data_IF_445357416450
#
_entry.id   IF_445357416450
#
_cell.length_a   1.000
_cell.length_b   1.000
_cell.length_c   1.000
_cell.angle_alpha   90.00
_cell.angle_beta   90.00
_cell.angle_gamma   90.00
#
_symmetry.space_group_name_H-M   'P 1'
#
loop_
_entity.id
_entity.type
_entity.pdbx_description
1 polymer ?
#
# COMPACT_ATOMS: atom_id res chain seq x y z
N UNK A 1 23.66 48.99 -41.22
CA UNK A 1 23.56 47.28 -40.51
C UNK A 1 22.19 47.47 -39.82
N UNK A 2 21.09 46.75 -39.97
CA UNK A 2 19.78 46.69 -39.44
C UNK A 2 20.00 45.59 -38.87
N UNK A 3 19.32 46.45 -37.54
CA UNK A 3 18.73 45.31 -36.66
C UNK A 3 17.80 44.08 -36.56
N UNK A 4 17.72 43.10 -37.54
CA UNK A 4 16.55 42.21 -37.47
C UNK A 4 16.05 41.93 -35.92
N UNK A 5 14.75 42.57 -35.62
CA UNK A 5 14.78 41.75 -34.40
C UNK A 5 13.29 40.91 -34.62
N UNK A 6 13.78 39.39 -33.55
CA UNK A 6 12.97 38.55 -34.30
C UNK A 6 10.96 39.35 -33.35
N UNK A 7 10.29 38.32 -34.43
CA UNK A 7 8.98 38.26 -34.30
C UNK A 7 8.55 37.98 -32.80
N UNK A 8 7.45 38.71 -32.22
CA UNK A 8 7.04 38.10 -30.69
C UNK A 8 6.38 37.03 -30.35
N UNK A 9 6.60 35.86 -29.88
CA UNK A 9 6.11 34.48 -29.65
C UNK A 9 4.76 35.10 -29.36
N UNK A 10 4.07 34.10 -30.39
CA UNK A 10 2.25 34.25 -30.15
C UNK A 10 1.80 33.92 -29.37
N UNK A 11 2.48 32.51 -28.62
CA UNK A 11 1.97 31.84 -27.93
C UNK A 11 1.70 32.54 -26.16
N UNK A 12 2.68 33.38 -26.28
CA UNK A 12 2.33 33.74 -24.82
C UNK A 12 1.02 34.98 -24.57
N UNK A 13 1.04 35.82 -25.92
CA UNK A 13 -0.10 36.43 -25.59
C UNK A 13 -1.47 35.92 -25.29
N UNK A 14 -1.80 35.01 -25.76
CA UNK A 14 -3.17 33.88 -25.86
C UNK A 14 -3.68 33.80 -24.17
N UNK A 15 -2.64 33.34 -23.18
CA UNK A 15 -3.00 32.78 -21.66
C UNK A 15 -2.69 34.60 -20.90
N UNK A 16 -2.59 35.34 -21.37
CA UNK A 16 -2.66 36.74 -21.06
C UNK A 16 -4.24 37.11 -20.92
N UNK A 17 -4.52 37.23 -22.33
CA UNK A 17 -5.99 37.54 -22.90
C UNK A 17 -7.00 36.74 -21.95
N UNK A 18 -6.46 35.26 -21.41
CA UNK A 18 -7.89 34.78 -21.03
C UNK A 18 -8.21 35.23 -19.44
N UNK A 19 -6.82 35.35 -18.79
CA UNK A 19 -7.01 35.82 -17.64
C UNK A 19 -7.60 37.25 -17.32
N UNK A 20 -6.98 38.03 -18.53
CA UNK A 20 -7.95 39.52 -18.34
C UNK A 20 -9.22 39.27 -18.43
N UNK A 21 -10.14 38.17 -19.87
CA UNK A 21 -11.00 38.24 -19.97
C UNK A 21 -12.05 37.69 -18.71
N UNK A 22 -11.54 36.71 -18.12
CA UNK A 22 -11.67 35.87 -16.91
C UNK A 22 -12.10 36.76 -15.67
N UNK A 23 -11.35 37.83 -15.63
CA UNK A 23 -11.97 38.97 -14.56
C UNK A 23 -12.94 39.43 -14.70
N UNK A 24 -13.08 40.03 -16.00
CA UNK A 24 -14.05 41.31 -16.50
C UNK A 24 -15.07 40.35 -16.96
N UNK A 25 -15.80 39.15 -17.06
CA UNK A 25 -16.65 38.78 -17.45
C UNK A 25 -16.93 37.97 -16.55
N UNK A 26 -18.28 38.90 -16.21
CA UNK A 26 -18.70 37.92 -14.24
C UNK A 26 -19.16 36.69 -14.73
N UNK A 27 -19.15 35.85 -13.78
CA UNK A 27 -19.01 34.17 -12.90
C UNK A 27 -19.67 33.44 -14.13
N UNK A 28 -21.31 34.05 -14.81
CA UNK A 28 -22.15 33.55 -15.68
C UNK A 28 -21.28 33.16 -16.79
N UNK A 29 -20.14 33.91 -16.95
CA UNK A 29 -19.68 34.28 -18.55
C UNK A 29 -18.55 32.95 -18.66
N UNK A 30 -17.83 33.03 -17.74
CA UNK A 30 -16.57 32.13 -17.22
C UNK A 30 -17.59 30.77 -17.12
N UNK A 31 -18.72 30.71 -16.24
CA UNK A 31 -19.00 28.76 -16.25
C UNK A 31 -19.80 28.70 -18.08
N UNK A 32 -20.04 29.50 -19.05
CA UNK A 32 -20.17 29.43 -20.52
C UNK A 32 -19.17 28.91 -20.83
N UNK A 33 -18.15 29.63 -20.92
CA UNK A 33 -16.83 29.28 -21.78
C UNK A 33 -16.45 28.16 -21.63
N UNK A 34 -16.11 27.57 -19.85
CA UNK A 34 -15.89 26.36 -19.15
C UNK A 34 -16.74 25.25 -20.26
N UNK A 35 -18.40 25.59 -20.57
CA UNK A 35 -18.96 24.37 -20.44
C UNK A 35 -18.88 24.46 -22.21
N UNK A 36 -18.48 25.46 -22.88
CA UNK A 36 -18.10 25.20 -23.77
C UNK A 36 -16.54 24.45 -24.23
N UNK A 37 -15.64 24.91 -23.86
CA UNK A 37 -14.64 23.94 -23.80
C UNK A 37 -14.55 22.35 -23.57
N UNK A 38 -15.74 22.61 -22.17
CA UNK A 38 -15.81 20.62 -22.10
C UNK A 38 -16.68 20.04 -23.55
N UNK A 39 -17.53 21.07 -24.07
CA UNK A 39 -18.06 20.36 -25.00
C UNK A 39 -16.77 19.96 -26.79
N UNK A 40 -16.29 20.89 -26.60
CA UNK A 40 -15.20 20.90 -27.60
C UNK A 40 -14.23 19.38 -27.11
N UNK A 41 -14.08 19.88 -26.21
CA UNK A 41 -12.98 18.35 -25.97
C UNK A 41 -13.93 17.10 -25.47
N UNK A 42 -15.02 17.01 -25.02
CA UNK A 42 -15.26 15.89 -25.40
C UNK A 42 -15.82 15.10 -26.65
N UNK A 43 -15.73 16.35 -27.69
CA UNK A 43 -15.85 16.27 -29.16
C UNK A 43 -14.66 15.10 -29.87
N UNK A 44 -13.33 15.50 -29.32
CA UNK A 44 -11.85 14.93 -29.61
C UNK A 44 -12.37 13.43 -29.41
N UNK A 45 -12.36 12.46 -30.33
CA UNK A 45 -12.05 11.26 -30.13
C UNK A 45 -11.32 10.87 -28.77
N UNK A 46 -11.60 9.52 -28.34
CA UNK A 46 -10.47 9.05 -26.66
C UNK A 46 -8.92 8.81 -27.19
N UNK A 47 -8.54 8.61 -28.44
CA UNK A 47 -7.86 8.70 -29.27
C UNK A 47 -6.49 9.61 -28.98
N UNK A 48 -7.07 10.47 -29.66
CA UNK A 48 -6.63 11.56 -29.87
C UNK A 48 -6.13 13.01 -28.56
N UNK A 49 -7.10 12.37 -27.43
CA UNK A 49 -6.24 12.94 -26.06
C UNK A 49 -5.50 13.18 -25.72
N UNK A 50 -4.58 14.39 -25.45
CA UNK A 50 -3.26 14.02 -24.49
C UNK A 50 -3.47 13.15 -23.54
N UNK A 51 -2.44 11.87 -23.10
CA UNK A 51 -2.64 11.53 -22.30
C UNK A 51 -2.46 11.70 -20.72
N UNK A 52 -2.97 11.76 -19.42
CA UNK A 52 -3.43 12.10 -18.02
C UNK A 52 -1.43 12.44 -17.54
N UNK A 53 -1.50 13.23 -17.16
CA UNK A 53 -0.01 13.57 -16.29
C UNK A 53 -0.21 12.24 -15.53
N UNK A 54 1.52 11.81 -15.13
CA UNK A 54 1.45 10.51 -14.46
C UNK A 54 2.45 11.03 -13.39
N UNK A 55 2.29 10.18 -12.04
CA UNK A 55 3.12 10.91 -10.75
C UNK A 55 3.75 9.32 -9.97
N UNK A 56 4.43 9.51 -10.54
CA UNK A 56 5.62 8.32 -9.58
C UNK A 56 5.92 8.40 -8.06
N UNK A 57 5.61 7.78 -7.61
CA UNK A 57 6.32 7.34 -5.89
C UNK A 57 7.02 6.34 -5.66
N UNK A 58 8.10 6.70 -4.85
CA UNK A 58 9.08 5.81 -4.36
C UNK A 58 9.16 5.91 -3.25
N UNK A 59 8.90 5.40 -2.07
CA UNK A 59 8.83 5.83 0.12
C UNK A 59 9.65 4.88 -0.17
N UNK A 60 10.65 5.65 0.38
CA UNK A 60 11.54 4.27 1.27
C UNK A 60 10.91 3.48 2.38
N UNK A 61 10.66 2.71 2.96
CA UNK A 61 10.41 2.03 4.14
C UNK A 61 11.72 0.97 4.97
N UNK A 62 13.12 1.72 4.99
CA UNK A 62 14.09 0.61 5.04
C UNK A 62 14.25 0.90 6.64
N UNK A 63 14.79 0.57 7.27
CA UNK A 63 14.96 0.85 9.38
C UNK A 63 15.18 2.08 9.69
N UNK A 64 15.67 3.25 8.44
CA UNK A 64 15.54 4.31 9.20
C UNK A 64 14.77 5.40 9.32
N UNK A 65 13.48 4.77 8.45
CA UNK A 65 11.86 5.47 8.49
C UNK A 65 11.34 4.97 9.54
N UNK A 66 11.90 3.70 10.50
CA UNK A 66 10.67 4.04 11.65
C UNK A 66 11.34 5.37 13.01
N UNK A 67 12.31 6.18 12.41
CA UNK A 67 12.54 7.23 13.27
C UNK A 67 11.27 8.44 12.97
N UNK A 68 10.80 8.76 14.18
CA UNK A 68 10.30 10.29 13.68
C UNK A 68 10.61 11.45 13.01
N UNK A 69 10.10 12.09 12.71
CA UNK A 69 10.17 13.74 12.19
C UNK A 69 10.35 14.41 13.61
N UNK A 70 10.75 15.21 14.12
CA UNK A 70 10.75 16.66 14.54
C UNK A 70 9.73 17.24 14.30
N UNK A 71 8.21 16.67 14.84
CA UNK A 71 7.40 17.64 14.74
C UNK A 71 6.85 18.27 15.85
N UNK A 72 6.15 19.40 15.62
CA UNK A 72 6.07 20.32 16.89
C UNK A 72 4.81 19.97 17.34
N UNK A 73 4.11 18.80 16.75
CA UNK A 73 2.58 18.38 17.24
C UNK A 73 3.14 17.36 18.39
N UNK A 74 2.09 17.72 19.38
CA UNK A 74 2.16 16.15 20.16
C UNK A 74 2.12 14.79 19.99
N UNK A 75 2.90 14.28 19.45
CA UNK A 75 2.87 12.68 19.03
C UNK A 75 4.26 12.18 17.82
N UNK A 76 4.84 10.97 17.97
CA UNK A 76 5.77 10.62 17.66
C UNK A 76 4.99 9.57 16.44
N UNK A 77 5.46 10.63 15.47
CA UNK A 77 4.61 9.49 13.76
C UNK A 77 5.54 9.32 13.36
N UNK A 78 6.54 8.41 12.80
CA UNK A 78 6.59 8.07 12.23
C UNK A 78 7.26 9.06 10.76
N UNK A 79 8.22 8.69 10.39
CA UNK A 79 8.60 9.12 8.76
C UNK A 79 7.47 8.56 7.77
N UNK A 80 7.65 7.00 7.62
CA UNK A 80 6.90 6.25 6.77
C UNK A 80 5.28 6.74 7.05
N UNK A 81 4.56 7.22 8.21
CA UNK A 81 3.29 7.81 8.15
C UNK A 81 3.40 9.39 7.93
N UNK A 82 4.41 9.54 8.19
CA UNK A 82 3.90 11.42 7.85
C UNK A 82 4.27 11.45 6.32
N UNK A 83 4.89 10.67 5.72
CA UNK A 83 5.03 10.42 3.94
C UNK A 83 3.32 10.07 3.32
N UNK A 84 2.91 9.03 4.39
CA UNK A 84 1.28 8.72 3.95
C UNK A 84 0.54 9.72 3.99
N UNK A 85 0.19 10.43 5.28
CA UNK A 85 -0.54 11.60 5.83
C UNK A 85 0.12 12.65 4.41
N UNK A 86 1.16 12.91 3.50
CA UNK A 86 1.34 14.06 2.85
C UNK A 86 1.19 13.33 1.36
N UNK A 87 1.05 12.22 1.34
CA UNK A 87 0.05 11.26 0.41
C UNK A 87 -1.38 11.97 0.54
N UNK A 88 -2.20 11.83 1.49
CA UNK A 88 -3.18 11.78 1.59
C UNK A 88 -3.73 13.37 1.56
N UNK A 89 -2.98 14.50 1.68
CA UNK A 89 -2.88 16.06 1.66
C UNK A 89 -2.99 16.33 0.00
N UNK A 90 -2.01 15.18 -0.49
CA UNK A 90 -1.50 15.44 -2.03
C UNK A 90 -3.10 15.15 -2.74
N UNK A 91 -3.36 14.03 -2.02
CA UNK A 91 -4.84 13.38 -3.06
C UNK A 91 -6.41 14.38 -2.76
N UNK A 92 -6.11 14.88 -0.98
CA UNK A 92 -7.49 15.57 -1.08
C UNK A 92 -7.22 16.75 -1.64
N UNK A 93 -5.93 17.67 -1.87
CA UNK A 93 -5.97 18.95 -2.30
C UNK A 93 -6.14 18.79 -3.92
N UNK A 94 -5.57 17.51 -4.35
CA UNK A 94 -5.78 17.04 -5.34
C UNK A 94 -7.10 17.03 -6.60
N UNK A 95 -8.03 16.91 -5.76
CA UNK A 95 -9.60 16.74 -6.13
C UNK A 95 -9.68 18.56 -5.84
N UNK A 96 -9.64 19.45 -5.70
CA UNK A 96 -10.17 20.61 -5.26
C UNK A 96 -9.68 21.50 -6.28
N UNK A 97 -8.19 21.49 -6.55
CA UNK A 97 -7.93 21.83 -7.79
C UNK A 97 -8.20 21.59 -9.05
N UNK A 98 -8.26 20.40 -9.58
CA UNK A 98 -8.70 20.08 -10.76
C UNK A 98 -9.90 20.35 -11.12
N UNK A 99 -10.86 20.02 -10.23
CA UNK A 99 -12.40 20.66 -10.50
C UNK A 99 -12.41 22.20 -10.81
N UNK A 100 -11.30 23.41 -10.39
CA UNK A 100 -11.30 24.31 -10.60
C UNK A 100 -10.11 24.69 -11.83
N UNK A 101 -9.52 24.31 -12.52
CA UNK A 101 -8.79 24.66 -13.57
C UNK A 101 -9.19 23.85 -15.06
N UNK A 102 -10.00 22.67 -14.44
CA UNK A 102 -10.24 21.81 -15.52
C UNK A 102 -11.25 20.97 -15.06
N UNK A 103 -12.24 21.30 -15.20
CA UNK A 103 -13.51 21.24 -14.58
C UNK A 103 -14.57 20.61 -16.75
N UNK A 104 -13.72 19.87 -17.23
CA UNK A 104 -13.96 19.57 -18.67
C UNK A 104 -12.51 18.64 -19.04
N UNK A 105 -11.82 18.78 -18.66
CA UNK A 105 -10.84 17.90 -18.82
C UNK A 105 -11.15 16.42 -17.90
N UNK A 106 -11.30 15.62 -18.32
CA UNK A 106 -11.34 14.28 -17.37
C UNK A 106 -9.77 13.52 -17.23
N UNK A 107 -8.67 14.03 -17.31
CA UNK A 107 -7.37 14.08 -17.36
C UNK A 107 -7.00 14.04 -15.65
N UNK A 108 -7.48 12.87 -14.95
CA UNK A 108 -7.37 12.49 -13.83
C UNK A 108 -5.77 12.23 -13.43
N UNK A 109 -4.54 12.86 -13.26
CA UNK A 109 -3.69 12.80 -12.91
C UNK A 109 -3.91 11.38 -12.18
N UNK A 110 -3.18 10.61 -12.95
CA UNK A 110 -2.35 8.95 -12.46
C UNK A 110 -1.12 8.79 -11.74
N UNK A 111 -1.80 8.63 -10.66
CA UNK A 111 -0.73 8.34 -9.52
C UNK A 111 -0.16 6.50 -9.40
N UNK A 112 0.99 6.22 -8.97
CA UNK A 112 1.59 5.02 -8.86
C UNK A 112 2.39 5.07 -7.90
N UNK A 113 2.31 4.41 -6.77
CA UNK A 113 3.14 4.46 -5.76
C UNK A 113 4.40 2.75 -5.42
N UNK A 114 5.48 3.19 -5.22
CA UNK A 114 6.51 1.62 -4.78
C UNK A 114 6.68 2.32 -3.48
N UNK A 115 6.58 1.16 -2.50
CA UNK A 115 7.47 0.98 -1.34
C UNK A 115 8.76 0.17 -1.46
N UNK A 116 10.30 0.55 -1.50
CA UNK A 116 11.04 -0.15 -1.25
C UNK A 116 11.67 -0.18 0.16
N UNK A 117 12.26 -1.81 0.37
CA UNK A 117 12.50 -1.84 1.85
C UNK A 117 11.21 -2.75 2.67
N UNK A 118 10.46 -3.47 1.63
CA UNK A 118 9.98 -4.21 2.45
C UNK A 118 10.47 -5.40 2.74
N UNK A 119 9.73 -6.18 3.67
CA UNK A 119 10.81 -7.63 4.46
C UNK A 119 9.62 -8.48 3.16
N UNK A 120 10.80 -9.56 2.77
CA UNK A 120 9.90 -10.77 2.49
C UNK A 120 9.59 -10.74 0.46
N UNK A 121 9.06 -9.92 -0.08
CA UNK A 121 9.25 -9.32 -1.16
C UNK A 121 11.14 -9.85 -1.67
N UNK A 122 10.73 -10.45 -2.99
CA UNK A 122 11.62 -11.46 -3.97
C UNK A 122 12.60 -10.05 -3.94
N UNK A 123 12.55 -9.01 -3.97
CA UNK A 123 13.24 -7.87 -4.40
C UNK A 123 13.26 -6.94 -3.63
N UNK A 124 12.51 -7.46 -2.34
CA UNK A 124 12.26 -5.70 -1.28
C UNK A 124 11.41 -4.52 -1.70
N UNK A 125 10.60 -4.88 -3.14
CA UNK A 125 10.00 -3.41 -3.32
C UNK A 125 8.16 -4.01 -3.25
N UNK A 126 7.53 -3.57 -3.45
CA UNK A 126 5.91 -3.30 -3.49
C UNK A 126 5.14 -2.41 -3.94
N UNK A 127 4.22 -2.76 -4.57
CA UNK A 127 3.13 -1.20 -5.17
C UNK A 127 2.60 -1.20 -3.71
N UNK A 128 2.83 0.09 -3.47
CA UNK A 128 2.60 0.46 -2.37
C UNK A 128 1.22 0.73 -2.32
N UNK A 129 0.10 1.08 -3.00
CA UNK A 129 -1.13 1.04 -3.63
C UNK A 129 -1.72 -0.15 -3.94
N UNK A 130 -1.00 -1.24 -4.38
CA UNK A 130 -1.78 -2.50 -4.03
C UNK A 130 -1.81 -2.97 -2.56
N UNK A 131 -1.06 -2.69 -1.64
CA UNK A 131 -0.55 -3.39 -0.34
C UNK A 131 -1.67 -2.32 0.32
N UNK A 132 -2.08 -0.92 -0.12
CA UNK A 132 -3.03 -0.67 0.60
C UNK A 132 -4.44 -0.87 0.82
N UNK A 133 -4.50 -1.16 -0.94
CA UNK A 133 -5.53 -1.74 -1.34
C UNK A 133 -6.18 -3.35 -0.44
N UNK A 134 -5.50 -4.08 -0.51
CA UNK A 134 -5.54 -5.69 0.02
C UNK A 134 -5.65 -5.45 1.68
N UNK A 135 -4.80 -4.38 2.43
CA UNK A 135 -4.95 -3.81 3.87
C UNK A 135 -6.58 -3.48 4.36
N UNK A 136 -6.94 -3.07 3.20
CA UNK A 136 -8.41 -2.71 3.57
C UNK A 136 -9.25 -3.31 3.35
N UNK A 137 -9.25 -4.28 3.01
CA UNK A 137 -10.09 -5.46 2.00
C UNK A 137 -10.45 -4.81 0.99
N UNK A 138 -11.48 -5.80 0.60
CA UNK A 138 -12.94 -5.31 -0.32
C UNK A 138 -13.73 -4.83 0.93
N UNK A 139 -14.62 -3.33 0.11
CA UNK A 139 -15.46 -3.10 0.77
C UNK A 139 -16.31 -4.44 0.58
N UNK A 140 -17.23 -4.83 1.57
CA UNK A 140 -18.09 -5.53 1.65
C UNK A 140 -19.36 -5.49 0.10
N UNK A 141 -19.60 -5.86 -0.55
CA UNK A 141 -20.58 -5.84 -1.31
C UNK A 141 -21.74 -4.88 -0.54
N UNK A 142 -22.09 -3.62 -0.57
CA UNK A 142 -23.11 -2.93 0.08
C UNK A 142 -24.33 -4.26 -0.56
N UNK A 143 -25.11 -4.72 0.34
CA UNK A 143 -26.07 -5.60 0.15
C UNK A 143 -27.29 -5.08 -0.06
N UNK A 144 -27.01 -4.05 -1.49
CA UNK A 144 -27.84 -3.95 -2.56
C UNK A 144 -28.88 -4.59 -3.16
N UNK A 145 -30.10 -4.39 -2.73
CA UNK A 145 -30.50 -5.78 -2.80
C UNK A 145 -31.13 -6.54 -3.77
N UNK A 146 -30.66 -7.86 -3.72
CA UNK A 146 -31.24 -9.08 -4.80
C UNK A 146 -31.28 -8.54 -6.27
N UNK A 147 -30.07 -8.28 -6.61
CA UNK A 147 -29.84 -8.32 -8.04
C UNK A 147 -29.10 -9.69 -8.07
N UNK A 148 -29.64 -10.85 -8.46
CA UNK A 148 -28.71 -12.11 -8.77
C UNK A 148 -28.21 -11.48 -10.40
N UNK A 149 -26.74 -11.02 -10.09
CA UNK A 149 -25.87 -11.10 -11.25
C UNK A 149 -24.53 -10.61 -10.82
N UNK A 150 -24.05 -11.71 -9.81
CA UNK A 150 -22.54 -11.13 -9.78
C UNK A 150 -21.45 -12.47 -9.87
N UNK A 151 -21.53 -12.45 -11.64
CA UNK A 151 -20.04 -13.80 -11.83
C UNK A 151 -18.98 -14.31 -11.33
N UNK A 152 -18.69 -13.70 -10.04
CA UNK A 152 -17.80 -14.85 -9.29
C UNK A 152 -17.93 -16.25 -9.40
N UNK A 153 -17.17 -17.13 -9.89
CA UNK A 153 -17.24 -18.44 -10.03
C UNK A 153 -17.90 -19.15 -8.33
N UNK A 154 -19.11 -19.55 -8.42
CA UNK A 154 -19.65 -19.98 -7.39
C UNK A 154 -19.06 -21.13 -7.17
N UNK A 155 -18.34 -21.14 -6.54
CA UNK A 155 -17.78 -22.46 -6.11
C UNK A 155 -18.77 -23.29 -4.87
N UNK A 156 -19.33 -24.41 -5.79
CA UNK A 156 -20.61 -24.96 -5.16
C UNK A 156 -20.86 -25.43 -4.45
N UNK A 157 -19.86 -25.57 -3.16
CA UNK A 157 -20.17 -25.14 -1.47
C UNK A 157 -18.62 -25.26 -0.86
N UNK A 158 -18.12 -24.11 -0.81
CA UNK A 158 -16.57 -24.01 0.30
C UNK A 158 -16.39 -25.00 1.15
N UNK A 159 -17.34 -25.56 1.72
CA UNK A 159 -16.85 -26.68 2.76
C UNK A 159 -16.45 -27.81 1.39
N UNK A 160 -17.13 -27.95 0.86
CA UNK A 160 -16.75 -29.23 0.08
C UNK A 160 -15.55 -29.03 -0.71
N UNK A 161 -14.84 -27.56 -0.87
CA UNK A 161 -13.15 -27.49 -1.51
C UNK A 161 -12.78 -27.79 -0.05
N UNK A 162 -12.71 -26.82 0.93
CA UNK A 162 -11.71 -26.89 2.09
C UNK A 162 -11.57 -28.63 2.46
N UNK A 163 -12.88 -29.33 2.75
CA UNK A 163 -12.60 -30.91 2.86
C UNK A 163 -11.80 -31.33 2.01
N UNK A 164 -11.64 -30.93 0.37
CA UNK A 164 -10.70 -31.19 -0.13
C UNK A 164 -8.94 -31.08 -0.34
N UNK A 165 -8.85 -29.85 0.22
CA UNK A 165 -8.11 -29.58 0.68
C UNK A 165 -7.07 -29.95 1.98
N UNK A 166 -7.77 -30.16 3.24
CA UNK A 166 -8.22 -31.09 3.77
C UNK A 166 -7.32 -32.89 4.10
N UNK A 167 -8.47 -33.51 2.93
CA UNK A 167 -7.62 -34.49 2.45
C UNK A 167 -6.67 -34.67 1.70
N UNK A 168 -6.18 -33.69 0.55
CA UNK A 168 -5.26 -33.30 -0.10
C UNK A 168 -3.57 -33.24 0.67
N UNK A 169 -4.14 -32.36 2.07
CA UNK A 169 -2.97 -32.46 2.80
C UNK A 169 -3.41 -33.02 3.87
N UNK A 170 -3.51 -34.60 4.09
CA UNK A 170 -3.71 -35.50 5.20
C UNK A 170 -4.48 -35.47 6.01
N UNK A 171 -4.87 -34.42 6.09
CA UNK A 171 -5.32 -33.70 7.27
C UNK A 171 -7.19 -33.97 7.76
N UNK A 172 -7.06 -35.03 8.00
CA UNK A 172 -8.90 -35.55 7.96
C UNK A 172 -9.42 -34.86 9.07
N UNK A 173 -8.69 -34.26 10.52
CA UNK A 173 -9.50 -33.34 11.42
C UNK A 173 -9.66 -32.16 11.00
N UNK A 174 -9.14 -31.61 10.29
CA UNK A 174 -9.53 -30.22 9.55
C UNK A 174 -10.81 -30.30 8.97
N UNK A 175 -11.18 -31.05 8.34
CA UNK A 175 -12.85 -31.09 7.63
C UNK A 175 -13.81 -31.09 8.81
N UNK A 176 -13.75 -31.98 10.18
CA UNK A 176 -14.50 -31.70 11.11
C UNK A 176 -14.33 -30.45 12.10
N UNK A 177 -13.26 -29.86 12.02
CA UNK A 177 -12.86 -28.76 12.63
C UNK A 177 -13.88 -27.71 12.10
N UNK A 178 -13.19 -27.25 10.55
CA UNK A 178 -14.01 -26.35 9.77
C UNK A 178 -15.47 -26.25 9.78
N UNK A 179 -16.28 -27.49 9.65
CA UNK A 179 -17.44 -27.69 9.68
C UNK A 179 -18.10 -27.02 11.14
N UNK A 180 -17.46 -27.09 12.15
CA UNK A 180 -17.87 -26.80 13.29
C UNK A 180 -17.52 -25.26 13.79
N UNK A 181 -16.44 -25.08 13.26
CA UNK A 181 -16.07 -23.60 14.26
C UNK A 181 -16.14 -22.61 12.61
N UNK A 182 -16.24 -23.01 11.43
CA UNK A 182 -15.65 -21.95 10.46
C UNK A 182 -17.27 -21.84 9.90
N UNK A 183 -17.97 -20.07 10.13
CA UNK A 183 -18.88 -20.33 9.42
C UNK A 183 -18.68 -20.15 8.03
N UNK A 184 -19.87 -20.08 7.20
CA UNK A 184 -20.31 -20.46 6.18
C UNK A 184 -19.16 -19.11 4.98
N UNK A 185 -19.50 -18.14 5.60
CA UNK A 185 -19.11 -16.90 4.78
C UNK A 185 -16.80 -16.54 5.26
N UNK A 186 -16.69 -17.18 6.61
CA UNK A 186 -15.56 -17.26 6.71
C UNK A 186 -15.01 -18.71 6.28
N UNK A 187 -15.58 -19.54 6.00
CA UNK A 187 -15.44 -20.52 5.14
C UNK A 187 -15.30 -20.63 3.46
N UNK A 188 -15.90 -19.70 2.71
CA UNK A 188 -16.14 -18.91 1.66
C UNK A 188 -14.89 -18.65 0.74
N UNK A 189 -14.65 -17.70 2.24
CA UNK A 189 -13.50 -16.59 1.92
C UNK A 189 -12.14 -17.18 1.94
N UNK A 190 -12.53 -18.33 3.16
CA UNK A 190 -10.62 -19.72 3.72
C UNK A 190 -10.89 -20.24 2.01
N UNK A 191 -11.80 -20.72 1.42
CA UNK A 191 -11.62 -21.51 -0.01
C UNK A 191 -11.07 -20.57 -0.81
N UNK A 192 -11.39 -19.38 -1.02
CA UNK A 192 -11.16 -18.43 -1.76
C UNK A 192 -9.60 -18.23 -1.85
N UNK A 193 -9.34 -18.40 -0.77
CA UNK A 193 -7.63 -18.07 -0.15
C UNK A 193 -6.63 -18.82 -0.53
N UNK A 194 -7.36 -20.01 -0.46
CA UNK A 194 -6.74 -21.37 -0.79
C UNK A 194 -6.88 -21.82 -2.42
N UNK A 195 -7.42 -21.38 -2.66
CA UNK A 195 -7.76 -21.54 -4.39
C UNK A 195 -7.16 -20.60 -4.99
N UNK A 196 -6.99 -19.67 -4.92
CA UNK A 196 -5.98 -18.81 -5.18
C UNK A 196 -4.51 -18.35 -5.07
N UNK A 197 -4.32 -19.50 -3.73
CA UNK A 197 -2.84 -19.79 -3.35
C UNK A 197 -2.88 -21.16 -2.64
N UNK A 198 -2.67 -21.68 -3.57
CA UNK A 198 -2.27 -23.26 -3.07
C UNK A 198 -1.42 -23.20 -1.97
N UNK A 199 -0.20 -22.78 -2.60
CA UNK A 199 0.56 -22.71 -1.29
C UNK A 199 0.07 -22.20 0.35
N UNK A 200 -0.25 -21.75 0.33
CA UNK A 200 -1.24 -21.51 1.77
C UNK A 200 -1.72 -23.22 2.66
N UNK A 201 -2.00 -23.80 1.43
CA UNK A 201 -2.71 -25.33 2.69
C UNK A 201 -1.83 -25.73 2.76
N UNK A 202 -0.04 -26.09 2.31
CA UNK A 202 0.51 -26.65 2.73
C UNK A 202 1.28 -25.73 4.11
N UNK A 203 1.11 -24.61 4.26
CA UNK A 203 2.07 -23.99 5.34
C UNK A 203 0.53 -24.04 6.44
N UNK A 204 -0.42 -23.84 5.71
CA UNK A 204 -1.55 -24.37 7.31
C UNK A 204 -1.77 -25.76 7.59
N UNK A 205 -0.54 -26.61 6.64
CA UNK A 205 -0.55 -28.01 7.31
C UNK A 205 0.62 -28.10 8.18
N UNK A 206 1.14 -27.16 8.07
CA UNK A 206 2.56 -27.29 8.67
C UNK A 206 2.38 -26.39 10.15
N UNK A 207 1.67 -25.68 10.33
CA UNK A 207 1.62 -25.31 11.60
C UNK A 207 0.19 -25.55 12.37
N UNK A 208 -0.66 -25.83 11.51
CA UNK A 208 -1.86 -26.76 12.05
C UNK A 208 -1.49 -28.02 13.25
N UNK A 209 -1.92 -28.44 14.06
CA UNK A 209 -1.58 -29.67 14.92
C UNK A 209 -2.29 -30.95 14.03
N UNK A 210 -1.10 -31.71 13.58
CA UNK A 210 -2.08 -33.31 13.00
C UNK A 210 -3.07 -33.96 14.21
N UNK A 211 -3.85 -33.21 14.15
CA UNK A 211 -5.11 -34.10 14.79
C UNK A 211 -6.09 -34.70 14.16
N UNK A 212 -6.44 -35.70 14.51
CA UNK A 212 -7.60 -36.40 14.20
C UNK A 212 -9.07 -35.93 14.55
N UNK A 213 -9.88 -35.90 13.63
CA UNK A 213 -11.44 -35.83 13.90
C UNK A 213 -11.81 -36.20 15.46
N UNK A 214 -11.52 -37.30 16.04
CA UNK A 214 -11.42 -37.86 16.73
C UNK A 214 -11.23 -36.55 18.02
N UNK A 215 -9.43 -36.39 17.72
CA UNK A 215 -8.79 -35.71 18.75
C UNK A 215 -9.57 -34.17 18.80
N UNK A 216 -10.13 -33.21 17.93
CA UNK A 216 -10.57 -32.32 17.63
C UNK A 216 -11.96 -32.22 18.81
N UNK A 217 -12.82 -33.26 18.49
CA UNK A 217 -14.11 -33.65 18.96
C UNK A 217 -14.10 -33.88 20.20
N UNK A 218 -12.77 -34.19 20.66
CA UNK A 218 -12.24 -34.42 22.40
C UNK A 218 -11.91 -33.09 23.09
N UNK A 219 -11.61 -32.22 22.02
CA UNK A 219 -11.02 -31.10 22.57
C UNK A 219 -12.66 -30.06 22.65
N UNK A 220 -13.17 -29.97 21.52
CA UNK A 220 -14.69 -29.09 21.82
C UNK A 220 -15.45 -29.52 22.60
N UNK A 221 -15.51 -30.79 23.06
CA UNK A 221 -16.38 -31.62 24.07
C UNK A 221 -16.04 -31.08 24.90
N UNK A 222 -14.36 -31.03 25.66
CA UNK A 222 -13.90 -30.51 27.11
C UNK A 222 -14.22 -28.51 26.78
N UNK A 223 -14.04 -28.16 26.31
CA UNK A 223 -14.13 -26.90 25.96
C UNK A 223 -15.71 -26.59 26.36
N UNK A 224 -16.85 -26.98 25.71
CA UNK A 224 -18.18 -26.79 25.69
C UNK A 224 -18.57 -27.31 26.79
N UNK A 225 -17.85 -28.64 27.54
CA UNK A 225 -18.25 -29.06 28.84
C UNK A 225 -17.82 -27.83 30.02
N UNK A 226 -16.88 -27.30 29.68
CA UNK A 226 -16.26 -26.25 30.75
C UNK A 226 -17.00 -24.92 30.90
N UNK A 227 -17.33 -23.97 29.77
CA UNK A 227 -18.64 -23.56 29.18
C UNK A 227 -19.69 -23.37 30.40
N UNK A 228 -19.84 -24.73 29.72
CA UNK A 228 -21.27 -25.39 30.42
C UNK A 228 -21.59 -25.83 31.92
N UNK A 229 -20.63 -25.31 32.27
CA UNK A 229 -20.62 -26.04 34.17
C UNK A 229 -19.59 -25.28 34.89
N UNK A 230 -18.54 -24.20 35.00
CA UNK A 230 -18.28 -23.71 35.64
C UNK A 230 -17.29 -24.77 36.56
N UNK A 231 -16.46 -25.68 36.37
CA UNK A 231 -15.77 -26.78 36.81
C UNK A 231 -14.28 -26.98 36.96
N UNK A 232 -13.89 -26.17 38.47
CA UNK A 232 -12.97 -26.00 39.36
C UNK A 232 -11.88 -27.28 39.16
N UNK A 233 -12.78 -28.50 39.16
CA UNK A 233 -12.09 -29.29 39.94
C UNK A 233 -11.55 -30.63 38.59
N UNK A 234 -10.33 -31.04 38.85
CA UNK A 234 -9.85 -32.05 37.80
C UNK A 234 -10.57 -33.36 37.32
N UNK A 235 -10.70 -34.04 38.86
CA UNK A 235 -11.40 -35.07 39.55
C UNK A 235 -13.09 -35.36 38.53
N UNK A 236 -14.02 -34.18 38.53
CA UNK A 236 -14.90 -34.57 37.57
C UNK A 236 -14.59 -34.54 36.15
N UNK A 237 -13.48 -34.05 35.85
CA UNK A 237 -13.00 -34.66 34.61
C UNK A 237 -12.75 -36.00 33.80
N UNK A 238 -11.99 -36.18 35.05
CA UNK A 238 -11.86 -37.48 34.54
C UNK A 238 -13.30 -38.42 34.59
N UNK A 239 -14.42 -38.33 35.50
CA UNK A 239 -15.08 -39.27 35.57
C UNK A 239 -16.10 -39.06 34.20
N UNK A 240 -16.41 -37.81 33.78
CA UNK A 240 -17.06 -37.48 32.61
C UNK A 240 -16.59 -38.32 31.28
N UNK A 241 -15.35 -38.75 31.13
CA UNK A 241 -14.46 -39.00 30.12
C UNK A 241 -14.52 -40.63 29.99
N UNK A 242 -14.91 -40.83 31.69
CA UNK A 242 -14.86 -42.61 31.66
C UNK A 242 -16.07 -42.98 31.49
N UNK A 243 -17.23 -42.05 31.65
CA UNK A 243 -18.55 -42.16 30.84
C UNK A 243 -18.62 -42.35 29.53
N UNK A 244 -17.94 -41.75 28.57
CA UNK A 244 -17.67 -41.64 26.90
C UNK A 244 -17.64 -43.14 26.59
N UNK A 245 -16.85 -44.20 27.28
CA UNK A 245 -16.60 -45.35 26.86
C UNK A 245 -16.06 -45.28 25.72
N UNK A 246 -14.71 -45.97 26.02
CA UNK A 246 -14.18 -46.39 24.24
C UNK A 246 -12.47 -46.83 24.46
N UNK A 247 -11.74 -47.19 24.08
CA UNK A 247 -10.55 -47.46 23.73
C UNK A 247 -9.76 -46.61 23.06
N UNK A 248 -10.31 -45.26 22.71
CA UNK A 248 -10.36 -44.04 21.84
C UNK A 248 -9.73 -42.78 22.93
N UNK A 249 -10.58 -42.92 24.35
CA UNK A 249 -10.05 -42.19 25.26
C UNK A 249 -8.60 -41.69 25.69
N UNK A 250 -8.20 -43.38 25.83
CA UNK A 250 -6.92 -43.81 26.18
C UNK A 250 -6.05 -43.26 25.34
N UNK A 251 -6.05 -43.52 24.04
CA UNK A 251 -5.59 -43.18 22.78
C UNK A 251 -5.20 -41.79 23.01
N UNK A 252 -6.80 -40.85 22.64
CA UNK A 252 -6.72 -39.42 22.94
C UNK A 252 -5.39 -39.23 23.69
N UNK A 253 -5.77 -39.42 24.64
CA UNK A 253 -4.94 -38.71 26.06
C UNK A 253 -3.29 -39.60 26.01
N UNK A 254 -3.02 -40.56 24.79
CA UNK A 254 -1.52 -40.84 24.98
C UNK A 254 -0.96 -39.45 23.88
N UNK A 255 -2.05 -39.51 23.03
CA UNK A 255 -1.84 -38.24 22.03
C UNK A 255 -1.59 -36.82 22.51
N UNK A 256 -2.80 -36.67 23.29
CA UNK A 256 -2.07 -35.47 24.02
C UNK A 256 -0.82 -35.30 24.53
N UNK A 257 -0.78 -36.26 25.41
CA UNK A 257 0.54 -36.61 26.11
C UNK A 257 1.76 -36.25 24.68
N UNK A 258 1.71 -36.81 23.85
CA UNK A 258 2.72 -36.69 22.74
C UNK A 258 2.93 -35.27 22.27
N UNK A 259 1.61 -34.73 22.23
CA UNK A 259 1.57 -33.30 21.92
C UNK A 259 2.34 -32.10 22.63
N UNK A 260 3.12 -32.70 24.24
CA UNK A 260 3.49 -31.40 24.54
C UNK A 260 2.50 -31.41 26.08
N UNK A 261 1.37 -32.42 26.15
CA UNK A 261 0.32 -32.11 26.84
C UNK A 261 -1.08 -31.04 26.64
N UNK A 262 -1.94 -30.93 27.60
CA UNK A 262 -3.04 -30.14 27.14
C UNK A 262 -2.88 -28.67 26.44
N UNK A 263 -2.33 -27.85 27.40
CA UNK A 263 -1.83 -26.62 27.60
C UNK A 263 -1.38 -26.35 26.27
N UNK A 264 -0.42 -27.04 25.75
CA UNK A 264 0.37 -26.84 24.02
C UNK A 264 -1.08 -27.22 22.89
N UNK A 265 -1.29 -28.16 23.42
CA UNK A 265 -2.24 -28.86 22.02
C UNK A 265 -3.92 -27.33 22.18
N UNK A 266 -3.86 -26.76 23.30
CA UNK A 266 -4.77 -25.86 23.34
C UNK A 266 -4.33 -24.45 23.40
N UNK A 267 -2.52 -23.86 22.81
CA UNK A 267 -2.10 -23.45 22.31
C UNK A 267 -2.02 -23.49 20.78
N UNK A 268 -1.79 -24.70 20.01
CA UNK A 268 -2.06 -24.93 19.02
C UNK A 268 -3.11 -25.04 18.24
N UNK A 269 -4.37 -25.22 19.10
CA UNK A 269 -5.56 -24.57 18.58
C UNK A 269 -6.53 -23.35 18.59
N UNK A 270 -5.69 -22.46 19.68
CA UNK A 270 -6.07 -20.69 19.57
C UNK A 270 -4.94 -20.53 18.52
N UNK A 271 -4.07 -20.94 17.85
CA UNK A 271 -3.04 -20.45 17.11
C UNK A 271 -3.90 -21.17 15.27
N UNK A 272 -4.56 -21.89 15.94
CA UNK A 272 -5.05 -22.93 14.73
C UNK A 272 -6.50 -21.68 13.90
N UNK A 273 -7.20 -21.47 14.97
CA UNK A 273 -8.28 -20.71 15.03
C UNK A 273 -8.29 -19.57 14.72
N UNK A 274 -7.28 -19.00 14.99
CA UNK A 274 -6.75 -17.57 14.77
C UNK A 274 -6.18 -17.15 13.63
N UNK A 275 -5.48 -18.73 13.15
CA UNK A 275 -4.57 -18.52 11.61
C UNK A 275 -5.84 -18.49 10.33
N UNK A 276 -7.05 -19.38 11.22
CA UNK A 276 -8.44 -20.06 10.24
C UNK A 276 -9.04 -18.38 9.94
N UNK A 277 -9.36 -17.94 11.04
CA UNK A 277 -9.84 -16.77 11.23
C UNK A 277 -9.10 -15.75 10.62
N UNK A 278 -7.75 -15.28 10.58
CA UNK A 278 -6.91 -14.43 9.52
C UNK A 278 -7.22 -15.06 8.14
N UNK A 279 -7.12 -15.99 8.12
CA UNK A 279 -6.83 -16.32 6.14
C UNK A 279 -8.82 -16.29 5.85
N UNK A 280 -9.11 -16.37 6.76
CA UNK A 280 -10.56 -16.33 6.50
C UNK A 280 -11.42 -14.70 6.40
N UNK A 281 -11.07 -13.87 6.96
CA UNK A 281 -11.04 -12.40 7.27
C UNK A 281 -10.29 -11.59 5.85
N UNK A 282 -11.39 -11.25 5.23
CA UNK A 282 -10.65 -10.37 3.96
C UNK A 282 -10.39 -9.37 4.61
N UNK A 283 -10.75 -8.47 5.85
CA UNK A 283 -10.35 -7.68 6.59
C UNK A 283 -9.58 -7.95 8.04
N UNK A 284 -8.65 -8.10 8.35
CA UNK A 284 -8.23 -8.42 9.58
C UNK A 284 -8.21 -7.50 9.78
N UNK A 285 -8.84 -6.80 11.62
CA UNK A 285 -8.84 -6.21 12.05
C UNK A 285 -7.19 -5.19 12.61
N UNK A 286 -7.13 -4.83 13.15
CA UNK A 286 -5.26 -4.14 13.50
C UNK A 286 -5.13 -5.08 14.94
N UNK A 287 -6.19 -5.31 15.59
CA UNK A 287 -5.55 -6.04 17.11
C UNK A 287 -5.56 -7.49 17.00
N UNK A 288 -6.38 -7.82 16.14
CA UNK A 288 -6.38 -9.34 15.20
C UNK A 288 -4.84 -9.66 14.42
N UNK A 289 -4.41 -8.43 13.69
CA UNK A 289 -3.39 -8.66 12.94
C UNK A 289 -2.12 -8.21 13.84
N UNK A 290 -1.83 -7.43 14.52
CA UNK A 290 -1.45 -7.29 15.60
C UNK A 290 -0.71 -8.82 16.35
N UNK A 291 -1.78 -9.42 16.89
CA UNK A 291 -1.79 -10.40 17.64
C UNK A 291 -1.32 -11.56 17.11
N UNK A 292 -1.57 -11.74 15.68
CA UNK A 292 -1.06 -13.00 14.89
C UNK A 292 0.70 -12.53 14.48
N UNK A 293 0.62 -11.05 14.14
CA UNK A 293 2.15 -10.24 13.86
C UNK A 293 3.06 -10.89 15.16
N UNK A 294 2.60 -10.85 15.94
CA UNK A 294 3.35 -11.65 17.22
C UNK A 294 3.80 -12.95 17.64
N UNK A 295 3.43 -13.71 17.17
CA UNK A 295 3.68 -14.92 16.63
C UNK A 295 4.55 -15.14 15.20
N UNK A 296 5.52 -16.24 15.47
CA UNK A 296 6.59 -16.35 14.00
C UNK A 296 6.37 -16.80 13.48
N UNK A 297 5.10 -17.81 13.41
CA UNK A 297 4.56 -18.80 12.49
C UNK A 297 3.66 -18.02 11.84
N UNK A 298 2.44 -17.32 12.50
CA UNK A 298 1.54 -16.98 12.02
C UNK A 298 1.86 -16.09 11.04
N UNK A 299 3.17 -14.92 11.33
CA UNK A 299 4.00 -13.94 10.36
C UNK A 299 4.20 -14.37 9.52
N UNK A 300 4.77 -15.26 9.50
CA UNK A 300 5.79 -16.25 7.76
C UNK A 300 4.42 -16.36 7.42
N UNK A 301 2.87 -16.89 7.78
CA UNK A 301 2.31 -17.66 6.86
C UNK A 301 1.49 -16.16 6.38
N UNK A 302 0.97 -14.72 7.16
CA UNK A 302 0.66 -13.61 6.70
C UNK A 302 1.58 -13.18 5.76
N UNK A 303 2.95 -13.12 6.22
CA UNK A 303 3.45 -12.34 5.01
C UNK A 303 3.04 -13.12 3.72
N UNK A 304 3.55 -14.80 3.80
CA UNK A 304 3.59 -15.44 2.42
C UNK A 304 1.87 -15.19 1.53
N UNK A 305 1.13 -14.97 2.41
CA UNK A 305 -0.23 -14.44 1.82
C UNK A 305 -0.18 -13.18 1.04
N UNK A 306 0.28 -12.12 2.02
CA UNK A 306 -0.03 -11.24 1.40
C UNK A 306 0.80 -10.75 0.33
N UNK A 307 2.37 -11.85 0.68
CA UNK A 307 3.31 -11.59 -0.67
C UNK A 307 2.53 -12.22 -1.86
N UNK A 308 1.65 -13.29 -1.89
CA UNK A 308 0.99 -13.83 -3.12
C UNK A 308 0.25 -13.02 -3.72
N UNK A 309 -0.44 -12.25 -2.75
CA UNK A 309 -1.54 -11.55 -3.08
C UNK A 309 -1.56 -10.17 -3.98
N UNK A 310 -0.20 -9.99 -3.39
CA UNK A 310 0.62 -8.45 -3.94
C UNK A 310 0.96 -8.92 -5.25
N UNK A 311 1.60 -10.29 -5.57
CA UNK A 311 1.61 -10.80 -6.61
C UNK A 311 0.89 -10.78 -7.98
N UNK A 312 -0.19 -11.53 -6.97
CA UNK A 312 -1.54 -11.58 -8.23
C UNK A 312 -2.04 -10.00 -8.59
N UNK A 313 -2.26 -9.08 -7.22
CA UNK A 313 -3.05 -8.02 -7.49
C UNK A 313 -2.06 -7.30 -8.94
N UNK A 314 -0.72 -7.17 -8.67
CA UNK A 314 0.32 -6.59 -9.36
C UNK A 314 0.32 -4.65 -9.50
N UNK A 315 0.89 -4.50 -10.45
CA UNK A 315 1.02 -2.67 -10.40
C UNK A 315 0.12 -1.90 -10.47
N UNK A 316 -0.66 -1.26 -9.72
CA UNK A 316 -1.67 -0.75 -9.63
C UNK A 316 -1.48 0.81 -9.70
N UNK A 317 -2.59 1.29 -10.27
CA UNK A 317 -2.39 2.92 -10.56
C UNK A 317 -3.22 3.56 -10.34
N UNK A 318 -3.97 4.42 -9.57
CA UNK A 318 -4.59 5.13 -9.40
C UNK A 318 -5.22 6.44 -9.55
N UNK A 319 -6.38 6.86 -10.31
CA UNK A 319 -6.54 8.31 -9.89
C UNK A 319 -6.41 9.29 -8.72
N UNK A 320 -6.15 10.39 -8.76
CA UNK A 320 -5.87 11.39 -7.50
C UNK A 320 -7.14 11.44 -6.93
N UNK A 321 -8.63 11.11 -7.20
CA UNK A 321 -9.80 10.96 -6.43
C UNK A 321 -10.17 9.32 -5.85
N UNK A 322 -9.52 8.59 -6.56
CA UNK A 322 -9.36 6.85 -6.82
C UNK A 322 -8.49 6.63 -4.99
N UNK A 323 -6.86 7.51 -4.68
CA UNK A 323 -6.30 7.76 -3.92
C UNK A 323 -6.57 8.85 -2.68
N UNK A 324 -7.49 10.00 -3.02
CA UNK A 324 -7.77 10.26 -2.14
C UNK A 324 -9.10 9.36 -1.29
N UNK A 325 -10.27 8.76 -1.94
CA UNK A 325 -10.82 7.69 -1.34
C UNK A 325 -10.28 6.58 -0.29
N UNK A 326 -9.04 5.98 -1.48
CA UNK A 326 -7.87 4.65 -0.69
C UNK A 326 -7.29 5.43 0.58
N UNK A 327 -6.68 6.54 0.45
CA UNK A 327 -5.96 7.33 2.06
C UNK A 327 -7.40 7.91 3.14
N UNK A 328 -8.70 8.04 3.13
CA UNK A 328 -9.75 8.01 3.53
C UNK A 328 -9.90 7.26 4.49
N UNK A 329 -9.54 5.92 4.16
CA UNK A 329 -10.12 4.75 5.59
C UNK A 329 -9.46 4.92 6.37
N UNK A 330 -9.89 4.44 7.53
CA UNK A 330 -8.91 4.42 9.06
C UNK A 330 -8.11 2.99 8.83
N UNK A 331 -8.50 2.03 8.15
CA UNK A 331 -7.54 1.03 8.20
C UNK A 331 -6.05 1.30 7.76
N UNK A 332 -5.49 2.22 7.30
CA UNK A 332 -4.07 2.54 6.83
C UNK A 332 -3.94 3.59 7.81
N UNK A 333 -4.39 3.79 8.88
CA UNK A 333 -4.19 4.94 9.67
C UNK A 333 -3.47 4.17 11.18
N UNK A 334 -3.14 3.26 11.39
CA UNK A 334 -2.01 2.62 12.27
C UNK A 334 -1.09 1.73 11.42
N UNK A 335 -0.03 1.81 10.84
CA UNK A 335 1.45 1.75 10.17
C UNK A 335 1.71 0.37 11.32
N UNK A 336 1.86 0.33 12.51
CA UNK A 336 2.23 -0.53 13.26
C UNK A 336 1.61 -1.75 13.06
N UNK A 337 0.59 -2.34 12.29
CA UNK A 337 0.67 -3.47 11.54
C UNK A 337 1.72 -4.19 10.13
N UNK A 338 1.96 -3.00 9.99
CA UNK A 338 2.91 -2.97 8.84
C UNK A 338 4.19 -2.79 9.15
N UNK A 339 4.76 -2.78 10.57
CA UNK A 339 6.29 -2.44 11.08
C UNK A 339 6.94 -3.69 10.87
N UNK A 340 6.44 -4.93 10.86
CA UNK A 340 6.75 -6.58 10.84
C UNK A 340 7.10 -6.98 9.23
N UNK A 341 6.32 -6.02 8.32
CA UNK A 341 6.35 -6.01 6.89
C UNK A 341 6.91 -5.24 6.31
N UNK A 342 7.51 -3.95 6.80
CA UNK A 342 8.08 -2.58 7.04
C UNK A 342 9.75 -2.93 7.21
N UNK A 343 11.05 -1.91 6.76
CA UNK A 343 11.78 -1.69 7.49
C UNK A 343 13.01 -3.29 7.46
N UNK A 344 12.63 -2.95 5.88
CA UNK A 344 14.14 -4.31 5.25
C UNK A 344 15.21 -3.35 4.87
N UNK A 345 15.58 -4.39 3.92
CA UNK A 345 17.14 -3.11 3.43
C UNK A 345 16.44 -2.32 2.48
N UNK A 346 17.38 -1.09 1.55
CA UNK A 346 16.92 0.16 0.78
C UNK A 346 16.96 -0.58 -0.63
N UNK A 347 16.27 -1.30 -1.17
CA UNK A 347 16.65 -2.00 -2.78
C UNK A 347 16.08 -0.75 -3.75
N UNK A 348 16.76 0.13 -3.84
CA UNK A 348 16.49 1.53 -4.85
C UNK A 348 16.70 1.21 -6.01
N UNK A 349 17.94 0.34 -6.48
CA UNK A 349 17.70 0.39 -7.69
C UNK A 349 16.78 -0.69 -8.45
N UNK A 350 16.19 -1.84 -7.27
CA UNK A 350 14.91 -2.42 -7.87
C UNK A 350 13.94 -1.73 -8.19
N UNK A 351 13.23 -0.27 -6.96
CA UNK A 351 12.52 0.41 -6.96
C UNK A 351 12.28 1.31 -8.41
N UNK A 352 13.16 1.89 -8.50
CA UNK A 352 13.56 2.78 -10.10
C UNK A 352 13.06 1.92 -10.83
N UNK A 353 14.35 1.00 -11.16
CA UNK A 353 13.63 -0.35 -12.43
C UNK A 353 12.06 -0.50 -12.53
N UNK A 354 11.52 -0.73 -11.49
CA UNK A 354 9.90 -0.82 -11.65
C UNK A 354 9.38 0.49 -11.91
N UNK A 355 9.56 1.51 -11.27
CA UNK A 355 9.09 2.83 -11.34
C UNK A 355 9.43 2.93 -13.20
N UNK A 356 10.49 2.87 -13.51
CA UNK A 356 10.80 2.73 -15.27
C UNK A 356 10.30 1.93 -15.96
N UNK A 357 10.09 0.95 -15.66
CA UNK A 357 9.19 -0.07 -16.73
C UNK A 357 7.67 0.22 -15.77
N UNK A 358 6.88 1.22 -15.14
CA UNK A 358 5.79 1.62 -14.95
C UNK A 358 5.54 2.96 -16.15
N UNK A 359 6.20 3.82 -16.43
CA UNK A 359 6.53 4.63 -17.06
C UNK A 359 6.70 4.43 -18.36
N UNK A 360 7.37 3.32 -18.55
CA UNK A 360 7.46 2.97 -19.98
C UNK A 360 5.83 2.56 -20.56
N UNK A 361 5.00 1.49 -20.02
CA UNK A 361 3.92 0.95 -19.76
C UNK A 361 2.46 2.42 -20.21
N UNK A 362 2.52 2.96 -19.21
CA UNK A 362 1.75 4.44 -18.92
C UNK A 362 1.80 5.61 -19.91
N UNK A 363 2.66 5.19 -21.17
CA UNK A 363 3.25 5.77 -22.51
C UNK A 363 2.62 7.34 -22.66
N UNK A 364 3.44 8.08 -22.84
CA UNK A 364 2.88 9.47 -23.93
C UNK A 364 2.37 10.60 -22.52
N UNK A 365 2.48 10.30 -21.39
CA UNK A 365 2.70 11.27 -20.55
C UNK A 365 3.69 12.17 -20.26
N UNK A 366 3.28 13.55 -21.14
CA UNK A 366 3.79 14.73 -21.30
C UNK A 366 3.78 14.95 -19.68
N UNK A 367 4.62 15.65 -19.15
CA UNK A 367 4.40 16.12 -17.61
C UNK A 367 4.59 14.86 -16.49
N UNK A 368 5.10 13.29 -17.13
CA UNK A 368 5.28 13.03 -16.20
C UNK A 368 6.18 13.27 -14.89
N UNK A 369 6.07 12.85 -13.41
CA UNK A 369 7.24 13.24 -12.49
C UNK A 369 7.32 12.13 -11.55
N UNK A 370 8.09 11.84 -10.92
CA UNK A 370 8.85 10.63 -10.54
C UNK A 370 9.57 11.25 -8.90
N UNK A 371 8.56 11.14 -7.87
CA UNK A 371 9.04 11.82 -6.47
C UNK A 371 9.62 10.40 -5.87
N UNK A 372 11.49 10.64 -5.25
CA UNK A 372 11.82 9.52 -4.48
C UNK A 372 11.87 10.17 -3.18
N UNK A 373 11.35 9.84 -2.12
CA UNK A 373 11.85 9.71 -0.93
C UNK A 373 12.75 9.08 0.31
N UNK A 374 13.91 9.42 0.49
CA UNK A 374 14.39 8.09 0.65
C UNK A 374 15.84 8.94 1.89
N UNK A 375 16.29 7.97 2.91
CA UNK A 375 17.62 8.33 3.23
C UNK A 375 18.60 8.36 2.57
N UNK A 376 18.87 7.76 1.08
CA UNK A 376 19.80 7.73 -0.11
C UNK A 376 21.09 6.52 0.19
N UNK A 377 20.69 5.67 1.22
CA UNK A 377 22.04 4.43 1.10
C UNK A 377 21.08 3.45 0.25
N UNK A 378 21.45 3.35 -0.66
CA UNK A 378 21.29 1.83 -1.51
C UNK A 378 22.15 0.38 -1.13
N UNK A 379 20.95 -0.03 -0.85
CA UNK A 379 21.82 -1.79 -0.82
C UNK A 379 21.96 -2.69 -1.84
N UNK A 380 21.28 -2.09 -3.22
CA UNK A 380 21.26 -3.17 -4.18
C UNK A 380 22.36 -2.79 -5.21
N UNK A 381 22.75 -1.52 -5.33
CA UNK A 381 23.87 -1.19 -6.19
C UNK A 381 23.81 0.20 -6.52
N UNK A 382 24.23 1.15 -7.65
CA UNK A 382 24.59 2.19 -7.93
C UNK A 382 23.22 3.05 -8.76
N UNK A 383 22.34 3.39 -8.70
CA UNK A 383 20.65 4.08 -8.56
C UNK A 383 21.10 4.83 -10.14
N UNK A 384 22.13 5.81 -10.07
CA UNK A 384 21.94 7.09 -11.24
C UNK A 384 22.03 6.40 -12.45
N UNK A 385 22.19 5.00 -13.09
CA UNK A 385 22.29 4.72 -14.39
C UNK A 385 20.86 4.56 -14.95
N UNK A 386 19.75 4.25 -13.46
CA UNK A 386 18.30 3.99 -14.07
C UNK A 386 17.54 5.02 -13.76
N UNK A 387 18.15 5.89 -13.00
CA UNK A 387 17.45 7.88 -12.58
C UNK A 387 17.88 8.51 -14.13
N UNK A 388 19.05 7.85 -14.60
CA UNK A 388 19.45 8.35 -15.93
C UNK A 388 18.65 8.25 -17.15
N UNK A 389 17.94 7.05 -17.03
CA UNK A 389 17.12 6.38 -18.16
C UNK A 389 15.66 7.03 -18.28
N UNK A 390 15.21 7.12 -16.61
CA UNK A 390 13.96 8.06 -16.03
C UNK A 390 14.13 9.00 -16.94
N UNK A 391 15.17 10.10 -16.60
CA UNK A 391 15.00 11.07 -16.98
C UNK A 391 15.21 11.43 -18.58
N UNK A 392 15.94 10.79 -18.94
CA UNK A 392 16.08 10.10 -20.95
C UNK A 392 14.81 9.88 -21.27
N UNK A 393 13.81 9.38 -20.74
CA UNK A 393 12.27 9.16 -20.66
C UNK A 393 11.44 10.69 -21.08
N UNK A 394 12.09 11.87 -20.25
CA UNK A 394 10.80 13.15 -20.20
C UNK A 394 10.26 13.23 -18.60
N UNK A 395 10.71 12.14 -17.69
CA UNK A 395 9.88 12.21 -16.48
C UNK A 395 11.08 13.42 -15.77
N UNK A 396 10.54 13.76 -14.86
CA UNK A 396 10.38 15.00 -14.10
C UNK A 396 11.07 14.13 -12.50
N UNK A 397 12.44 14.07 -12.37
CA UNK A 397 12.87 13.46 -10.84
C UNK A 397 13.36 14.23 -9.65
N UNK A 398 11.89 14.22 -9.20
CA UNK A 398 12.08 15.32 -7.54
C UNK A 398 13.04 14.28 -6.30
N UNK A 399 14.19 15.03 -6.44
CA UNK A 399 14.54 13.09 -4.54
C UNK A 399 14.58 14.25 -3.15
N UNK A 400 13.96 13.85 -2.42
CA UNK A 400 13.40 14.11 -0.99
C UNK A 400 14.34 13.27 0.23
N UNK A 401 15.41 13.65 0.34
CA UNK A 401 16.30 13.13 1.53
C UNK A 401 16.17 13.42 2.70
N UNK A 402 15.56 12.05 3.44
CA UNK A 402 15.11 12.30 4.82
C UNK A 402 16.46 12.46 5.34
N UNK A 403 16.54 13.28 6.60
CA UNK A 403 17.67 13.02 7.59
C UNK A 403 17.30 14.04 8.74
N UNK A 404 18.27 13.94 9.77
CA UNK A 404 18.00 14.95 10.70
C UNK A 404 19.22 15.81 10.93
N UNK A 405 20.63 16.04 10.02
CA UNK A 405 21.20 16.59 10.06
C UNK A 405 20.49 17.95 8.81
N UNK A 406 20.79 19.23 9.70
CA UNK A 406 20.63 20.50 8.65
C UNK A 406 21.62 20.54 7.30
N UNK A 407 21.20 20.42 6.05
CA UNK A 407 22.07 20.36 5.19
C UNK A 407 21.30 21.41 4.53
N UNK A 408 20.74 21.75 4.11
CA UNK A 408 19.74 22.92 3.68
C UNK A 408 19.25 24.32 4.37
N UNK A 409 18.94 25.50 4.00
CA UNK A 409 18.14 25.94 4.47
C UNK A 409 16.70 25.87 4.17
N UNK A 410 15.30 26.18 4.91
CA UNK A 410 13.65 25.54 4.99
C UNK A 410 14.04 25.92 3.39
N UNK A 411 12.96 25.35 2.97
CA UNK A 411 12.31 25.44 1.06
C UNK A 411 13.24 26.00 0.46
N UNK A 412 14.91 25.90 0.20
CA UNK A 412 15.38 25.78 -0.27
C UNK A 412 16.04 24.94 -1.49
N UNK A 413 16.29 25.21 -2.76
CA UNK A 413 16.92 23.97 -3.28
C UNK A 413 18.48 24.33 -3.51
N UNK A 414 19.05 23.00 -3.92
CA UNK A 414 20.31 23.05 -3.65
C UNK A 414 20.78 23.23 -5.19
N UNK A 415 22.06 24.50 -5.54
CA UNK A 415 22.52 24.14 -6.69
C UNK A 415 23.86 23.06 -6.76
N UNK A 416 24.62 22.84 -6.05
CA UNK A 416 25.59 21.86 -5.64
C UNK A 416 25.20 21.47 -4.33
N UNK A 417 26.34 20.00 -4.27
CA UNK A 417 26.22 19.34 -3.24
C UNK A 417 26.96 19.86 -2.40
N UNK A 418 26.67 20.44 -1.16
CA UNK A 418 28.08 21.07 -0.30
C UNK A 418 28.99 19.43 0.37
N UNK A 419 30.16 20.69 0.86
CA UNK A 419 30.97 19.95 1.00
C UNK A 419 31.50 19.17 1.80
N UNK A 420 30.21 19.13 3.05
CA UNK A 420 30.06 18.50 4.41
C UNK A 420 28.96 17.42 4.06
N UNK A 421 28.69 17.40 2.86
CA UNK A 421 27.50 16.16 2.70
C UNK A 421 28.02 15.01 2.82
N UNK A 422 27.65 13.77 3.38
CA UNK A 422 27.47 12.56 3.12
C UNK A 422 27.46 12.02 2.11
N UNK A 423 27.65 10.79 1.33
CA UNK A 423 27.43 9.86 0.45
C UNK A 423 26.27 9.94 0.11
N UNK A 424 25.25 9.52 0.99
CA UNK A 424 23.64 9.17 0.58
C UNK A 424 22.82 10.51 0.31
N UNK A 425 23.50 11.85 0.79
CA UNK A 425 22.63 13.30 0.12
C UNK A 425 23.27 13.36 -1.11
N UNK A 426 24.92 13.31 -1.53
CA UNK A 426 25.28 13.63 -2.62
C UNK A 426 24.57 12.54 -3.71
N UNK A 427 23.96 11.39 -3.58
CA UNK A 427 23.61 10.50 -4.15
C UNK A 427 22.68 10.81 -4.71
N UNK A 428 22.01 11.74 -3.87
CA UNK A 428 20.19 12.07 -3.87
C UNK A 428 20.21 13.46 -4.39
N UNK A 429 20.86 14.05 -4.39
CA UNK A 429 21.15 15.44 -5.32
C UNK A 429 21.51 15.11 -6.55
N UNK A 430 22.19 13.88 -7.03
CA UNK A 430 22.73 13.88 -8.32
C UNK A 430 21.55 13.06 -8.95
N UNK A 431 20.82 12.51 -8.29
CA UNK A 431 19.40 11.70 -8.89
C UNK A 431 18.38 12.59 -8.99
N UNK A 432 18.16 13.81 -8.78
CA UNK A 432 17.48 15.50 -8.57
C UNK A 432 18.02 15.68 -10.00
N UNK A 433 16.32 15.98 -10.78
CA UNK A 433 16.65 17.03 -12.02
C UNK A 433 17.00 18.12 -11.77
N UNK A 434 17.76 19.31 -12.92
CA UNK A 434 17.73 20.46 -13.01
C UNK A 434 16.04 20.80 -12.74
N UNK A 435 16.14 22.31 -11.58
CA UNK A 435 14.62 22.86 -11.63
C UNK A 435 15.37 24.51 -12.09
N UNK A 436 15.05 24.32 -13.38
CA UNK A 436 14.86 25.31 -14.28
C UNK A 436 13.61 25.84 -14.33
N UNK A 437 13.18 26.53 -15.57
CA UNK A 437 12.04 27.15 -16.14
C UNK A 437 10.95 26.14 -15.88
N UNK A 438 10.95 24.94 -15.05
CA UNK A 438 9.75 23.58 -15.22
C UNK A 438 8.48 24.47 -14.47
N UNK A 439 7.13 24.34 -14.68
CA UNK A 439 6.15 24.35 -13.75
C UNK A 439 6.08 24.47 -12.80
N UNK A 440 6.39 23.35 -11.92
CA UNK A 440 7.07 22.62 -10.47
C UNK A 440 7.70 23.87 -9.83
N UNK A 441 9.21 24.31 -10.42
CA UNK A 441 10.04 25.90 -10.00
C UNK A 441 9.02 26.98 -9.66
N UNK A 442 8.29 27.30 -10.34
CA UNK A 442 7.31 28.42 -10.42
C UNK A 442 6.14 27.93 -9.17
N UNK A 443 5.97 26.98 -9.25
CA UNK A 443 4.46 26.90 -8.02
C UNK A 443 5.48 26.75 -6.42
N UNK A 444 6.66 26.04 -6.61
CA UNK A 444 7.25 26.10 -4.88
C UNK A 444 7.95 28.11 -5.05
N UNK A 445 8.40 28.74 -6.04
CA UNK A 445 8.65 30.11 -5.90
C UNK A 445 7.24 30.30 -5.14
N UNK A 446 6.32 30.41 -5.98
CA UNK A 446 5.13 31.02 -5.38
C UNK A 446 4.53 30.76 -3.86
N UNK A 447 5.27 29.23 -3.48
CA UNK A 447 4.90 29.02 -2.08
C UNK A 447 6.67 28.83 -0.76
N UNK A 448 7.16 30.25 -1.58
CA UNK A 448 7.93 30.83 -0.90
C UNK A 448 9.11 29.92 -0.93
N UNK A 449 9.31 28.94 -1.54
CA UNK A 449 10.67 28.34 -2.28
C UNK A 449 11.87 29.01 -2.69
N UNK A 450 13.12 29.55 -2.48
CA UNK A 450 14.33 29.77 -3.10
C UNK A 450 14.80 28.94 -3.92
N UNK A 451 14.78 28.99 -5.07
CA UNK A 451 15.73 28.08 -6.42
C UNK A 451 16.41 29.31 -7.02
N UNK A 452 18.08 29.13 -6.90
CA UNK A 452 18.84 29.93 -7.52
C UNK A 452 18.79 29.34 -8.41
N UNK A 453 19.67 30.11 -9.55
CA UNK A 453 19.57 29.55 -11.14
C UNK A 453 20.40 28.22 -10.73
N UNK A 454 20.19 27.20 -12.15
CA UNK A 454 21.22 26.13 -11.79
C UNK A 454 20.90 25.53 -10.53
N UNK A 455 19.62 25.24 -9.89
CA UNK A 455 19.38 24.62 -8.86
C UNK A 455 18.34 22.73 -9.21
N UNK A 456 18.36 21.96 -8.26
CA UNK A 456 18.03 20.71 -8.86
C UNK A 456 16.52 20.51 -7.87
N UNK A 457 15.78 19.68 -7.92
CA UNK A 457 14.55 19.26 -7.35
C UNK A 457 15.28 18.64 -6.00
N UNK A 458 16.11 18.84 -5.08
CA UNK A 458 16.32 18.36 -4.35
C UNK A 458 15.73 19.04 -3.22
N UNK A 459 15.17 18.41 -2.40
CA UNK A 459 14.95 19.05 -0.68
C UNK A 459 15.25 18.05 0.28
N UNK A 460 15.79 18.65 1.33
CA UNK A 460 15.54 17.98 2.81
C UNK A 460 14.58 18.30 3.06
N UNK A 461 13.86 16.76 3.97
CA UNK A 461 12.78 16.61 4.98
C UNK A 461 13.45 16.60 5.91
N UNK A 462 13.27 17.54 6.88
CA UNK A 462 13.50 17.71 8.43
C UNK A 462 11.96 17.95 9.09
N UNK A 463 10.87 17.91 7.74
CA UNK A 463 9.48 18.16 8.23
C UNK A 463 8.07 17.99 7.34
N UNK A 464 7.14 17.08 7.80
CA UNK A 464 6.41 16.78 6.74
C UNK A 464 5.69 17.53 5.92
N UNK A 465 5.41 18.89 6.71
CA UNK A 465 5.02 20.10 5.68
C UNK A 465 5.76 20.55 4.37
N UNK A 466 6.87 20.27 4.05
CA UNK A 466 8.34 20.26 2.86
C UNK A 466 8.00 19.39 2.35
N UNK A 467 7.63 17.82 2.60
CA UNK A 467 7.16 16.41 1.50
C UNK A 467 5.51 16.99 1.03
N UNK A 468 4.91 18.00 2.07
CA UNK A 468 3.36 18.09 1.26
C UNK A 468 3.02 18.79 0.38
N UNK A 469 3.82 20.59 0.82
CA UNK A 469 4.39 21.08 -0.67
C UNK A 469 5.21 20.75 -1.74
N UNK A 470 6.18 20.10 -1.53
CA UNK A 470 6.90 19.39 -2.55
C UNK A 470 6.01 18.56 -3.29
N UNK A 471 5.65 17.28 -2.79
CA UNK A 471 4.13 16.10 -3.49
C UNK A 471 3.54 17.49 -4.65
N UNK A 472 2.97 18.42 -3.72
CA UNK A 472 1.81 19.18 -4.45
C UNK A 472 2.84 19.88 -5.76
N UNK A 473 3.70 20.13 -5.78
CA UNK A 473 4.34 20.50 -6.98
C UNK A 473 4.40 20.04 -8.30
N UNK A 474 4.61 18.93 -7.96
CA UNK A 474 5.00 17.47 -8.69
C UNK A 474 3.37 17.40 -9.60
N UNK A 475 2.30 18.15 -9.72
CA UNK A 475 1.21 18.06 -10.06
C UNK A 475 1.45 18.87 -11.21
N UNK A 476 2.13 20.00 -11.58
CA UNK A 476 2.61 21.16 -12.60
C UNK A 476 1.15 21.89 -12.62
#
# INVERSE_FOLDING_TARGET
MGQDDPPPDSTRTGEAAIVWLAIFLGSKVVRAVFRMARAVYRAIPADDRPPPPVVGLLIDVSASMRESFTNEAVGETSRFESALAALGDFARRGGTMVTSRLEGQGNAVRVFAYAFGVRGTSDGVCDLLSLMTLLRGRPEPEESGEGEDDDAPVMSDPYEYLRAVAEHEQRGGWAAWIDTNVDRRSAANLAANLHSHPALSSMLRDVLPDLSSADIEVLLSAERARAARGVRNVRGRYRATREIGGSDAVAAARQVHRAGGRDALRQKVVVANRMVTTLSHHVLDESELRAALDDPELRELIQASLRARLDEAGDTTLTVDQLAELLRSPAVGDARGLNDLLYGTTPMCAALEKAERRFARLRGAEDAVLVIVSDGDPTDGEPLATVERIRAHGVLVMSCFVTRKDLLAPRSLATHPGEDWDRAARLMFECASPADDAPQTRFLLDHGWSAPPGARFFAQLNHSAVLSEFLRSARG
#
